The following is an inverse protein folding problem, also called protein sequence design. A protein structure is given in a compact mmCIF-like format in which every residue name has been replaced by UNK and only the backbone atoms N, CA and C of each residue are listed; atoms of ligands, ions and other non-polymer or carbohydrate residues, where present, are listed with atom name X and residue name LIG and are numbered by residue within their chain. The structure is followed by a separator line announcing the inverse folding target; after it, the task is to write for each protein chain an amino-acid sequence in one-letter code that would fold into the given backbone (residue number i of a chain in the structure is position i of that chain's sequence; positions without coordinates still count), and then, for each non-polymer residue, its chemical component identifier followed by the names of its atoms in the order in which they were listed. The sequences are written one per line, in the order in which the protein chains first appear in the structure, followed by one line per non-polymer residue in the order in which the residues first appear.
data_IF_558310492137
#
_entry.id   IF_558310492137
#
_cell.length_a   1.000
_cell.length_b   1.000
_cell.length_c   1.000
_cell.angle_alpha   90.00
_cell.angle_beta   90.00
_cell.angle_gamma   90.00
#
_symmetry.space_group_name_H-M   'P 1'
#
loop_
_entity.id
_entity.type
_entity.pdbx_description
1 polymer ?
#
# COMPACT_ATOMS: atom_id res chain seq x y z
N UNK A 1 -35.70 -38.69 10.02
CA UNK A 1 -34.88 -37.55 10.67
C UNK A 1 -33.38 -37.84 10.41
N UNK A 2 -32.68 -37.60 9.73
CA UNK A 2 -31.52 -37.99 9.30
C UNK A 2 -30.48 -37.01 9.83
N UNK A 3 -29.73 -37.45 11.29
CA UNK A 3 -28.97 -36.33 11.35
C UNK A 3 -28.05 -36.00 10.65
N UNK A 4 -27.48 -34.46 10.86
CA UNK A 4 -26.27 -33.79 9.72
C UNK A 4 -24.99 -34.44 10.42
N UNK A 5 -24.06 -35.05 10.19
CA UNK A 5 -22.85 -35.61 10.55
C UNK A 5 -22.08 -33.98 10.29
N UNK A 6 -22.11 -33.26 10.98
CA UNK A 6 -21.52 -31.80 11.49
C UNK A 6 -18.91 -32.09 11.47
N UNK A 7 -19.05 -33.64 11.72
CA UNK A 7 -17.86 -33.70 11.72
C UNK A 7 -16.93 -33.93 11.13
N UNK A 8 -17.06 -33.84 9.25
CA UNK A 8 -16.27 -34.07 8.10
C UNK A 8 -15.73 -32.82 8.28
N UNK A 9 -14.69 -32.62 8.00
CA UNK A 9 -13.54 -31.25 7.30
C UNK A 9 -14.43 -31.01 5.82
N UNK A 10 -15.00 -30.13 5.44
CA UNK A 10 -15.38 -29.63 3.96
C UNK A 10 -14.42 -29.71 3.17
N UNK A 11 -13.30 -29.79 3.42
CA UNK A 11 -12.17 -30.50 2.23
C UNK A 11 -12.79 -31.39 1.55
N UNK A 12 -12.73 -32.57 2.97
CA UNK A 12 -12.71 -33.90 2.39
C UNK A 12 -13.78 -34.33 0.76
N UNK A 13 -14.91 -33.42 1.05
CA UNK A 13 -15.58 -33.74 -0.41
C UNK A 13 -15.14 -33.00 -1.44
N UNK A 14 -14.16 -31.87 -1.49
CA UNK A 14 -13.64 -31.18 -2.46
C UNK A 14 -11.96 -31.59 -2.60
N UNK A 15 -11.29 -32.88 -1.94
CA UNK A 15 -9.98 -33.15 -2.23
C UNK A 15 -10.16 -33.98 -3.63
N UNK A 16 -10.52 -33.97 -4.66
CA UNK A 16 -10.19 -34.39 -6.15
C UNK A 16 -8.79 -33.47 -6.78
N UNK A 17 -7.91 -34.62 -6.55
CA UNK A 17 -6.58 -33.89 -7.62
C UNK A 17 -6.71 -32.92 -8.88
N UNK A 18 -7.63 -33.57 -9.46
CA UNK A 18 -8.24 -32.64 -10.60
C UNK A 18 -8.80 -31.12 -10.38
N UNK A 19 -9.60 -31.46 -8.50
CA UNK A 19 -10.07 -29.57 -8.66
C UNK A 19 -8.61 -28.98 -8.04
N UNK A 20 -7.77 -29.47 -7.58
CA UNK A 20 -6.88 -29.02 -6.64
C UNK A 20 -6.12 -28.57 -7.76
N UNK A 21 -6.13 -29.25 -8.90
CA UNK A 21 -5.16 -28.62 -10.27
C UNK A 21 -5.78 -27.11 -10.78
N UNK A 22 -7.03 -27.59 -11.40
CA UNK A 22 -8.13 -26.41 -11.90
C UNK A 22 -7.72 -24.85 -10.82
N UNK A 23 -8.04 -25.31 -9.83
CA UNK A 23 -7.92 -24.15 -8.55
C UNK A 23 -6.60 -23.16 -8.48
N UNK A 24 -5.16 -24.66 -8.54
CA UNK A 24 -3.97 -24.02 -8.86
C UNK A 24 -3.70 -23.35 -9.63
N UNK A 25 -4.41 -23.93 -10.91
CA UNK A 25 -4.27 -23.18 -12.63
C UNK A 25 -4.87 -21.59 -12.63
N UNK A 26 -6.22 -21.77 -11.54
CA UNK A 26 -6.64 -20.16 -11.69
C UNK A 26 -5.82 -18.97 -10.63
N UNK A 27 -5.61 -19.66 -10.01
CA UNK A 27 -4.32 -18.65 -8.44
C UNK A 27 -3.55 -18.45 -9.33
N UNK A 28 -2.65 -19.26 -9.81
CA UNK A 28 -1.74 -18.79 -10.57
C UNK A 28 -2.02 -17.96 -12.01
N UNK A 29 -2.82 -18.25 -12.82
CA UNK A 29 -3.53 -17.08 -13.64
C UNK A 29 -3.82 -15.53 -13.22
N UNK A 30 -4.36 -15.61 -12.08
CA UNK A 30 -4.64 -14.69 -11.53
C UNK A 30 -3.48 -13.10 -10.23
N UNK A 31 -2.40 -14.39 -9.87
CA UNK A 31 -1.55 -13.82 -9.16
C UNK A 31 0.03 -13.63 -10.45
N UNK A 32 -0.43 -13.82 -11.64
CA UNK A 32 1.17 -13.81 -12.68
C UNK A 32 0.88 -12.56 -13.30
N UNK A 33 -0.48 -12.22 -13.56
CA UNK A 33 -0.53 -10.39 -13.65
C UNK A 33 0.29 -9.47 -12.43
N UNK A 34 -0.73 -9.85 -11.11
CA UNK A 34 -0.09 -8.90 -9.76
C UNK A 34 1.29 -8.79 -9.23
N UNK A 35 2.53 -10.13 -9.81
CA UNK A 35 3.78 -9.65 -9.69
C UNK A 35 3.90 -9.37 -10.55
N UNK A 36 3.71 -9.12 -11.71
CA UNK A 36 3.93 -8.49 -12.88
C UNK A 36 3.49 -6.81 -12.39
N UNK A 37 2.83 -6.29 -12.06
CA UNK A 37 2.29 -5.17 -11.74
C UNK A 37 3.58 -4.59 -10.19
N UNK A 38 3.59 -5.84 -9.32
CA UNK A 38 4.67 -5.55 -8.19
C UNK A 38 6.01 -5.08 -8.53
N UNK A 39 6.76 -5.83 -9.12
CA UNK A 39 8.10 -5.77 -9.83
C UNK A 39 8.57 -4.81 -10.49
N UNK A 40 6.90 -4.16 -11.47
CA UNK A 40 7.55 -3.06 -12.17
C UNK A 40 7.00 -1.94 -11.13
N UNK A 41 6.61 -2.22 -9.92
CA UNK A 41 5.80 -0.85 -9.17
C UNK A 41 7.51 -0.48 -8.53
N UNK A 42 8.29 -2.00 -8.16
CA UNK A 42 9.56 -1.79 -7.44
C UNK A 42 10.83 -1.29 -8.06
N UNK A 43 10.93 -1.86 -9.41
CA UNK A 43 11.83 -1.48 -10.58
C UNK A 43 11.65 0.12 -10.63
N UNK A 44 10.65 0.83 -10.39
CA UNK A 44 10.57 2.15 -10.79
C UNK A 44 11.40 2.72 -9.66
N UNK A 45 11.37 2.36 -8.52
CA UNK A 45 11.68 2.99 -7.04
C UNK A 45 13.69 2.78 -7.22
N UNK A 46 13.74 1.98 -7.65
CA UNK A 46 15.41 1.09 -8.22
C UNK A 46 15.51 2.34 -8.96
N UNK A 47 15.29 2.84 -9.99
CA UNK A 47 15.73 3.42 -11.88
C UNK A 47 15.89 5.03 -10.65
N UNK A 48 14.66 5.67 -9.69
CA UNK A 48 14.61 6.79 -9.06
C UNK A 48 16.25 6.68 -8.31
N UNK A 49 16.26 5.66 -7.54
CA UNK A 49 17.50 5.97 -6.83
C UNK A 49 18.46 5.84 -7.34
N UNK A 50 18.93 4.64 -8.27
CA UNK A 50 19.77 5.13 -9.69
C UNK A 50 20.38 6.52 -10.40
N UNK A 51 18.94 6.80 -10.45
CA UNK A 51 18.95 8.63 -10.85
C UNK A 51 19.92 9.84 -10.05
N UNK A 52 18.84 9.81 -8.90
CA UNK A 52 19.67 10.53 -7.97
C UNK A 52 21.26 10.63 -7.77
N UNK A 53 21.47 8.99 -7.30
CA UNK A 53 23.21 8.44 -7.36
C UNK A 53 23.98 9.50 -8.67
N UNK A 54 23.74 9.69 -9.87
CA UNK A 54 23.86 9.97 -10.79
C UNK A 54 23.96 11.39 -11.13
N UNK A 55 22.77 12.32 -10.25
CA UNK A 55 22.39 13.83 -10.45
C UNK A 55 23.78 14.72 -10.40
N UNK A 56 24.46 13.98 -9.17
CA UNK A 56 24.81 15.23 -8.13
C UNK A 56 26.70 14.98 -8.79
N UNK A 57 27.64 16.35 -9.26
CA UNK A 57 28.66 16.50 -9.47
C UNK A 57 29.75 16.07 -8.82
N UNK A 58 29.56 16.26 -7.12
CA UNK A 58 30.10 16.33 -5.89
C UNK A 58 29.89 15.36 -5.12
N UNK A 59 30.66 14.54 -4.48
CA UNK A 59 30.60 13.26 -4.00
C UNK A 59 29.79 13.77 -2.44
N UNK A 60 29.75 15.12 -1.61
CA UNK A 60 29.47 15.21 -1.03
C UNK A 60 27.56 15.33 -0.84
N UNK A 61 26.93 15.99 -1.58
CA UNK A 61 26.22 16.18 -2.26
C UNK A 61 25.23 15.11 -2.98
N UNK A 62 25.82 13.73 -3.46
CA UNK A 62 25.26 13.06 -3.12
C UNK A 62 25.04 11.97 -2.45
N UNK A 63 25.54 11.77 -1.47
CA UNK A 63 25.21 11.49 -0.21
C UNK A 63 24.39 11.83 0.54
N UNK A 64 24.00 13.38 0.71
CA UNK A 64 22.98 14.10 0.94
C UNK A 64 21.90 13.94 0.50
N UNK A 65 21.75 13.75 -0.94
CA UNK A 65 20.29 13.55 -1.74
C UNK A 65 20.11 12.35 -1.30
N UNK A 66 21.09 11.03 -1.56
CA UNK A 66 20.24 9.67 -1.20
C UNK A 66 20.07 9.35 -0.12
N UNK A 67 20.38 10.18 0.85
CA UNK A 67 19.82 10.31 2.46
C UNK A 67 18.63 10.56 2.37
N UNK A 68 18.14 12.01 2.10
CA UNK A 68 16.84 12.43 2.20
C UNK A 68 16.08 11.76 1.09
N UNK A 69 16.61 11.32 -0.08
CA UNK A 69 15.59 10.34 -0.92
C UNK A 69 14.95 9.24 -0.32
N UNK A 70 16.18 8.21 0.54
CA UNK A 70 15.48 7.20 0.98
C UNK A 70 14.94 7.70 2.15
N UNK A 71 15.17 8.58 3.13
CA UNK A 71 14.44 9.08 4.52
C UNK A 71 13.18 9.39 3.82
N UNK A 72 12.69 10.00 2.93
CA UNK A 72 11.77 10.49 2.20
C UNK A 72 11.07 9.55 1.99
N UNK A 73 11.35 8.31 1.17
CA UNK A 73 10.68 7.46 0.62
C UNK A 73 10.05 6.38 2.11
N UNK A 74 11.02 6.10 3.19
CA UNK A 74 10.67 5.57 4.65
C UNK A 74 9.64 6.14 5.24
N UNK A 75 9.49 7.39 5.14
CA UNK A 75 8.62 8.29 5.74
C UNK A 75 7.27 8.05 5.14
N UNK A 76 7.35 7.89 3.48
CA UNK A 76 6.12 7.82 3.14
C UNK A 76 5.57 6.65 3.12
N UNK A 77 6.39 5.39 2.85
CA UNK A 77 5.61 4.37 2.93
C UNK A 77 4.87 4.13 4.71
N UNK A 78 5.83 4.45 5.85
CA UNK A 78 5.60 4.49 6.88
C UNK A 78 4.26 5.06 7.52
N UNK A 79 4.31 6.12 6.93
CA UNK A 79 3.30 7.34 7.33
C UNK A 79 1.60 7.66 6.70
N UNK A 80 2.02 7.51 5.49
CA UNK A 80 1.23 7.76 4.39
C UNK A 80 0.93 6.06 3.59
N UNK A 81 1.43 5.23 2.93
CA UNK A 81 0.89 4.25 2.29
C UNK A 81 0.61 3.20 3.32
N UNK A 82 1.28 2.58 3.99
CA UNK A 82 0.55 2.45 4.96
C UNK A 82 -0.77 2.28 5.25
N UNK A 83 -1.43 3.26 5.64
CA UNK A 83 -2.51 3.61 5.83
C UNK A 83 -3.29 3.33 4.69
N UNK A 84 -3.02 3.53 3.06
CA UNK A 84 -3.75 3.28 2.21
C UNK A 84 -3.91 2.25 2.04
N UNK A 85 -3.05 1.43 1.88
CA UNK A 85 -2.72 0.03 1.72
C UNK A 85 -3.88 -0.54 2.75
N UNK A 86 -3.87 -0.15 3.86
CA UNK A 86 -4.31 -0.58 5.18
C UNK A 86 -6.21 -0.68 5.20
N UNK A 87 -6.51 0.49 4.48
CA UNK A 87 -7.80 0.49 4.35
C UNK A 87 -8.20 -0.40 3.01
N UNK A 88 -7.06 -0.25 1.86
CA UNK A 88 -7.49 -1.20 0.43
C UNK A 88 -7.76 -2.97 0.98
N UNK A 89 -6.80 -2.91 1.77
CA UNK A 89 -7.25 -4.70 2.12
C UNK A 89 -8.15 -4.85 3.03
N UNK A 90 -8.36 -4.03 4.06
CA UNK A 90 -9.54 -4.10 4.56
C UNK A 90 -11.00 -4.19 4.06
N UNK A 91 -10.74 -3.07 2.44
CA UNK A 91 -12.16 -3.12 1.98
C UNK A 91 -12.23 -4.17 0.83
N UNK A 92 -10.87 -4.92 0.44
CA UNK A 92 -11.18 -6.20 -0.79
C UNK A 92 -11.75 -7.50 -0.06
N UNK A 93 -10.94 -7.41 1.53
CA UNK A 93 -11.57 -8.68 2.55
C UNK A 93 -13.65 -8.14 2.79
N UNK A 94 -13.65 -7.27 3.25
CA UNK A 94 -15.40 -7.19 3.33
C UNK A 94 -16.00 -7.28 2.20
N UNK A 95 -15.38 -6.65 0.59
CA UNK A 95 -15.75 -6.59 -0.88
C UNK A 95 -15.92 -8.22 -1.04
N UNK A 96 -15.14 -8.87 -0.64
CA UNK A 96 -15.13 -10.57 -0.95
C UNK A 96 -15.82 -11.28 0.05
N UNK A 97 -16.13 -10.68 1.38
CA UNK A 97 -17.37 -11.09 2.29
C UNK A 97 -18.79 -10.70 1.63
N UNK A 98 -19.23 -9.72 1.37
CA UNK A 98 -20.33 -9.36 0.80
C UNK A 98 -20.91 -9.74 -0.81
N UNK A 99 -19.74 -10.23 -1.67
CA UNK A 99 -19.73 -10.84 -2.90
C UNK A 99 -20.27 -12.42 -2.31
N UNK A 100 -20.40 -12.59 -1.34
CA UNK A 100 -19.76 -14.03 -0.90
C UNK A 100 -20.95 -14.63 -0.47
N UNK A 101 -21.94 -13.21 0.49
CA UNK A 101 -23.17 -13.51 0.85
C UNK A 101 -24.22 -13.44 -0.51
N UNK A 102 -23.94 -12.59 -1.34
CA UNK A 102 -24.99 -12.41 -2.68
C UNK A 102 -24.92 -10.45 -2.33
N UNK A 103 -24.65 -10.33 -1.44
CA UNK A 103 -25.38 -8.45 -0.90
C UNK A 103 -24.91 -7.36 -1.89
N UNK A 104 -25.03 -7.39 -3.19
CA UNK A 104 -24.10 -6.48 -4.35
C UNK A 104 -24.09 -4.72 -3.74
N UNK A 105 -25.49 -4.76 -3.00
CA UNK A 105 -25.80 -3.37 -2.32
C UNK A 105 -24.95 -2.76 -1.33
N UNK A 106 -24.24 -3.77 -0.56
CA UNK A 106 -23.41 -3.61 0.63
C UNK A 106 -22.22 -3.33 0.37
N UNK A 107 -21.29 -3.46 -0.93
CA UNK A 107 -20.08 -3.19 -1.70
C UNK A 107 -20.48 -2.04 -2.04
N UNK A 108 -21.18 -1.34 -2.33
CA UNK A 108 -21.55 0.48 -2.65
C UNK A 108 -21.31 0.93 -1.45
N UNK A 109 -21.79 0.78 -0.41
CA UNK A 109 -21.47 1.29 1.00
C UNK A 109 -20.64 1.18 1.82
N UNK A 110 -19.82 -0.18 1.43
CA UNK A 110 -18.64 -0.11 1.76
C UNK A 110 -16.92 0.69 1.29
N UNK A 111 -17.08 0.60 -0.28
CA UNK A 111 -16.55 2.18 -0.76
C UNK A 111 -16.86 3.03 -0.56
N UNK A 112 -18.18 3.92 -0.38
CA UNK A 112 -18.73 4.64 0.27
C UNK A 112 -17.61 4.81 1.64
N UNK A 113 -17.49 3.98 2.45
CA UNK A 113 -17.20 4.18 3.78
C UNK A 113 -15.96 3.98 3.77
N UNK A 114 -14.68 3.48 2.56
CA UNK A 114 -13.47 3.57 2.38
C UNK A 114 -13.19 5.23 2.23
N UNK A 115 -13.81 5.50 1.38
CA UNK A 115 -13.90 6.78 0.92
C UNK A 115 -13.81 7.76 1.92
N UNK A 116 -14.95 7.71 3.22
CA UNK A 116 -15.14 8.75 4.06
C UNK A 116 -13.81 8.44 5.41
N UNK A 117 -13.06 7.36 5.35
CA UNK A 117 -12.16 6.72 5.99
C UNK A 117 -11.02 7.34 5.54
N UNK A 118 -10.69 7.37 4.37
CA UNK A 118 -9.80 7.81 3.77
C UNK A 118 -9.49 9.40 3.99
N UNK A 119 -11.07 10.35 3.79
CA UNK A 119 -11.10 12.00 3.87
C UNK A 119 -11.10 11.98 5.67
N UNK A 120 -11.07 11.06 6.18
CA UNK A 120 -10.62 11.33 7.84
C UNK A 120 -9.05 10.78 8.26
N UNK A 121 -8.39 9.83 7.48
CA UNK A 121 -7.04 10.15 7.77
C UNK A 121 -6.12 10.67 6.76
N UNK A 122 -6.89 11.61 5.97
CA UNK A 122 -5.86 12.51 5.34
C UNK A 122 -5.66 13.81 6.34
N UNK A 123 -6.76 14.15 7.11
CA UNK A 123 -6.26 15.11 8.07
C UNK A 123 -4.90 15.08 8.95
N UNK A 124 -4.49 13.82 9.84
CA UNK A 124 -3.38 13.36 10.99
C UNK A 124 -2.36 13.06 9.60
N UNK A 125 -2.58 12.30 8.42
CA UNK A 125 -1.85 12.31 7.86
C UNK A 125 -1.03 13.58 7.08
N UNK A 126 -1.67 14.51 6.54
CA UNK A 126 -1.16 15.84 6.57
C UNK A 126 -0.64 16.89 7.80
N UNK A 127 -0.85 16.82 9.04
CA UNK A 127 -0.55 17.25 10.46
C UNK A 127 0.66 16.29 10.25
N UNK A 128 0.99 15.03 9.73
CA UNK A 128 2.00 14.12 10.23
C UNK A 128 3.32 14.93 8.87
N UNK A 129 2.95 15.03 7.91
CA UNK A 129 3.88 15.95 6.89
C UNK A 129 4.11 17.19 6.80
N UNK A 130 3.44 17.75 7.66
CA UNK A 130 3.54 19.47 7.42
C UNK A 130 4.74 19.53 8.46
N UNK A 131 4.58 18.54 9.65
CA UNK A 131 5.54 18.51 10.81
C UNK A 131 6.85 17.51 10.66
N UNK A 132 6.93 16.88 9.41
CA UNK A 132 8.06 16.06 8.90
C UNK A 132 9.61 16.48 9.08
N UNK A 133 9.69 18.04 9.09
CA UNK A 133 11.03 18.29 9.15
C UNK A 133 11.21 17.89 10.93
N UNK A 134 10.27 18.41 11.68
CA UNK A 134 10.75 18.97 12.69
C UNK A 134 10.71 17.61 13.63
N UNK A 135 9.69 16.74 12.93
CA UNK A 135 9.52 15.10 13.54
C UNK A 135 11.16 14.68 13.48
N UNK A 136 11.73 15.02 11.79
CA UNK A 136 13.37 14.22 11.79
C UNK A 136 14.81 14.88 12.74
N UNK A 137 14.16 16.09 12.87
CA UNK A 137 14.81 17.03 13.65
C UNK A 137 14.99 16.33 15.07
N UNK A 138 13.66 16.27 15.92
CA UNK A 138 13.35 15.63 17.10
C UNK A 138 13.69 14.12 17.21
N UNK A 139 13.97 13.23 16.50
CA UNK A 139 14.54 12.14 15.90
C UNK A 139 16.33 11.91 15.53
N UNK A 140 16.66 13.43 15.88
CA UNK A 140 17.79 13.15 15.38
C UNK A 140 18.90 13.03 14.23
N UNK A 141 18.20 13.45 13.12
CA UNK A 141 18.23 13.48 11.85
C UNK A 141 19.17 14.74 11.31
N UNK A 142 20.04 14.94 10.40
CA UNK A 142 21.15 15.64 10.01
C UNK A 142 20.07 16.96 9.17
N UNK A 143 20.60 18.24 9.97
CA UNK A 143 19.12 19.51 9.55
C UNK A 143 19.60 19.31 8.20
N UNK A 144 20.47 19.56 7.40
CA UNK A 144 20.15 19.72 5.93
C UNK A 144 19.69 18.38 5.33
N UNK A 145 19.61 17.28 5.68
CA UNK A 145 18.89 16.07 5.22
C UNK A 145 17.12 16.38 5.79
N UNK A 146 17.10 16.69 6.62
CA UNK A 146 15.93 17.01 6.93
C UNK A 146 14.80 17.71 6.60
N UNK A 147 15.97 19.21 6.25
CA UNK A 147 14.79 19.75 5.35
C UNK A 147 14.88 19.68 4.12
N UNK A 148 15.59 18.99 3.43
CA UNK A 148 15.38 18.44 2.21
C UNK A 148 14.25 17.25 2.06
N UNK A 149 14.07 16.31 2.96
CA UNK A 149 13.36 15.22 2.86
C UNK A 149 11.73 16.07 3.26
N UNK A 150 11.89 17.22 4.50
CA UNK A 150 10.66 17.89 4.49
C UNK A 150 10.02 18.42 3.35
N UNK A 151 10.68 18.93 2.18
CA UNK A 151 10.68 19.44 1.35
C UNK A 151 9.84 18.89 0.54
N UNK A 152 10.56 17.23 -0.01
CA UNK A 152 10.04 16.29 -0.83
C UNK A 152 8.82 15.71 -0.13
N UNK A 153 8.48 15.40 1.28
CA UNK A 153 7.28 15.25 1.83
C UNK A 153 6.09 16.18 1.66
N UNK A 154 6.44 17.58 1.93
CA UNK A 154 5.45 18.44 1.28
C UNK A 154 5.11 18.60 0.08
N UNK A 155 5.74 18.25 -1.11
CA UNK A 155 5.14 17.89 -2.95
C UNK A 155 4.23 16.14 -2.56
N UNK A 156 4.98 15.51 -1.60
CA UNK A 156 3.95 14.26 -1.56
C UNK A 156 2.13 14.27 -1.06
N UNK A 157 2.53 15.28 -0.43
CA UNK A 157 0.95 16.01 -0.04
C UNK A 157 0.24 15.95 -1.32
N UNK A 158 0.07 16.78 -2.26
CA UNK A 158 -0.54 17.29 -3.44
C UNK A 158 -1.04 15.28 -3.96
N UNK A 159 -0.50 14.77 -3.88
CA UNK A 159 -0.42 13.03 -4.45
C UNK A 159 -1.27 12.36 -3.22
N UNK A 160 -1.17 12.58 -2.13
CA UNK A 160 -1.90 11.96 -1.18
C UNK A 160 -3.18 11.69 -1.92
N UNK A 161 -4.24 12.24 -2.10
CA UNK A 161 -5.72 11.45 -2.47
C UNK A 161 -5.66 10.95 -3.89
N UNK A 162 -4.37 11.11 -4.62
CA UNK A 162 -4.70 10.40 -5.73
C UNK A 162 -4.29 8.56 -5.27
N UNK A 163 -3.20 8.75 -3.95
CA UNK A 163 -2.62 7.57 -3.79
C UNK A 163 -4.12 6.79 -3.04
N UNK A 164 -4.63 7.46 -2.23
CA UNK A 164 -5.85 6.59 -1.55
C UNK A 164 -6.64 6.33 -3.26
N UNK A 165 -6.76 7.17 -3.87
CA UNK A 165 -7.39 6.34 -4.44
C UNK A 165 -7.30 4.84 -5.45
N UNK A 166 -5.61 5.39 -5.60
CA UNK A 166 -5.31 3.96 -6.37
C UNK A 166 -5.72 2.74 -5.60
N UNK A 167 -5.87 2.69 -4.31
CA UNK A 167 -5.88 1.79 -3.68
C UNK A 167 -7.26 1.10 -3.70
N UNK A 168 -8.07 2.21 -3.89
CA UNK A 168 -9.46 1.68 -3.26
C UNK A 168 -10.15 1.72 -4.91
N UNK A 169 -10.02 2.02 -5.82
CA UNK A 169 -10.37 1.65 -7.49
C UNK A 169 -9.68 1.17 -8.12
#
# INVERSE_FOLDING_TARGET
MSSRDEKLPLLAKYSTSALAKDELTHVIAISLPLIGTAILEYIMNCINGMYTGHLSAEASEIHLLLAANGLSYLFYVLFLYSFAIGVGTALDAMCAQAHGRGAKAEIIVLLQTAVLCSAVLMVPIFFTCYFATDILLLLGQNPDVAALTGRVLWIFMFGLPFCFGYEIF
#
